data_IF_817842555563
#
_entry.id   IF_817842555563
#
_cell.length_a   1.000
_cell.length_b   1.000
_cell.length_c   1.000
_cell.angle_alpha   90.00
_cell.angle_beta   90.00
_cell.angle_gamma   90.00
#
_symmetry.space_group_name_H-M   'P 1'
#
loop_
_entity.id
_entity.type
_entity.pdbx_description
1 polymer ?
#
# COMPACT_ATOMS: atom_id res chain seq x y z
N UNK A 1 -45.76 6.87 42.65
CA UNK A 1 -45.34 7.05 41.22
C UNK A 1 -43.93 7.28 41.81
N UNK A 2 -43.76 6.27 40.69
CA UNK A 2 -42.01 5.39 40.78
C UNK A 2 -41.55 5.68 39.27
N UNK A 3 -40.61 6.69 39.71
CA UNK A 3 -39.92 7.32 38.17
C UNK A 3 -38.62 6.15 37.80
N UNK A 4 -39.23 5.87 36.49
CA UNK A 4 -38.20 4.57 35.71
C UNK A 4 -37.02 5.35 35.08
N UNK A 5 -36.05 5.52 35.57
CA UNK A 5 -34.63 5.61 34.93
C UNK A 5 -33.70 4.61 34.01
N UNK A 6 -34.51 4.40 32.47
CA UNK A 6 -33.55 3.89 32.23
C UNK A 6 -32.55 4.56 31.71
N UNK A 7 -31.53 3.31 32.10
CA UNK A 7 -29.89 3.53 32.01
C UNK A 7 -29.83 3.03 30.71
N UNK A 8 -29.26 3.66 29.89
CA UNK A 8 -28.65 3.48 28.10
C UNK A 8 -27.10 3.33 28.71
N UNK A 9 -26.70 2.07 28.37
CA UNK A 9 -25.71 1.32 28.42
C UNK A 9 -24.63 1.66 27.15
N UNK A 10 -23.83 2.80 27.34
CA UNK A 10 -22.74 3.25 25.99
C UNK A 10 -22.42 1.79 26.47
N UNK A 11 -22.34 0.85 24.94
CA UNK A 11 -21.21 0.05 24.24
C UNK A 11 -20.30 1.15 23.61
N UNK A 12 -19.37 1.01 24.56
CA UNK A 12 -18.05 1.29 23.86
C UNK A 12 -17.57 0.29 23.11
N UNK A 13 -17.38 0.58 21.62
CA UNK A 13 -16.88 -0.71 20.86
C UNK A 13 -15.31 -0.49 20.92
N UNK A 14 -14.55 -1.27 21.83
CA UNK A 14 -12.98 -1.01 21.58
C UNK A 14 -12.86 -1.08 20.17
N UNK A 15 -12.15 0.01 19.02
CA UNK A 15 -11.87 -0.41 17.83
C UNK A 15 -10.52 -0.83 18.01
N UNK A 16 -10.10 -1.96 18.46
CA UNK A 16 -8.65 -2.36 17.93
C UNK A 16 -7.94 -1.69 16.85
N UNK A 17 -7.28 -0.18 17.18
CA UNK A 17 -6.05 -0.27 16.01
C UNK A 17 -5.54 -1.04 15.61
N UNK A 18 -5.70 -1.51 14.60
CA UNK A 18 -4.67 -2.11 14.02
C UNK A 18 -3.08 -1.07 13.42
N UNK A 19 -1.97 -1.70 14.43
CA UNK A 19 -1.09 -0.75 14.60
C UNK A 19 -0.48 -0.40 13.09
N UNK A 20 -0.93 0.92 12.32
CA UNK A 20 -0.50 1.39 11.66
C UNK A 20 0.30 2.38 12.26
N UNK A 21 1.81 2.30 11.68
CA UNK A 21 2.97 2.83 12.18
C UNK A 21 2.71 3.92 12.46
N UNK A 22 3.02 4.64 13.33
CA UNK A 22 3.13 6.51 13.58
C UNK A 22 4.00 7.46 12.96
N UNK A 23 4.65 6.59 11.36
CA UNK A 23 4.91 7.28 10.31
C UNK A 23 3.98 7.96 9.40
N UNK A 24 3.74 9.45 9.19
CA UNK A 24 3.45 10.03 8.40
C UNK A 24 3.68 9.70 6.80
N UNK A 25 2.56 8.32 7.02
CA UNK A 25 2.63 8.08 5.48
C UNK A 25 1.39 9.03 4.24
N UNK A 26 2.29 9.88 3.46
CA UNK A 26 1.84 11.22 2.97
C UNK A 26 1.55 10.49 1.51
N UNK A 27 0.82 9.50 1.19
CA UNK A 27 0.43 8.95 -0.29
C UNK A 27 -1.27 8.27 -0.22
N UNK A 28 -1.49 7.94 -1.36
CA UNK A 28 -2.75 7.15 -2.03
C UNK A 28 -1.96 6.20 -3.02
N UNK A 29 -1.80 4.53 -2.90
CA UNK A 29 -1.38 3.29 -3.55
C UNK A 29 -2.78 2.78 -3.59
N UNK A 30 -3.16 1.93 -4.82
CA UNK A 30 -4.61 1.41 -4.90
C UNK A 30 -4.22 0.27 -5.87
N UNK A 31 -4.36 -0.84 -5.71
CA UNK A 31 -4.14 -2.26 -6.27
C UNK A 31 -6.31 -2.36 -6.77
N UNK A 32 -6.04 -2.83 -8.18
CA UNK A 32 -7.77 -3.39 -8.78
C UNK A 32 -7.14 -4.50 -9.85
N UNK A 33 -8.04 -5.21 -9.27
CA UNK A 33 -8.14 -6.96 -10.23
C UNK A 33 -9.96 -6.87 -10.02
N UNK A 34 -9.74 -6.85 -11.90
CA UNK A 34 -10.80 -6.85 -12.74
C UNK A 34 -10.84 -7.26 -14.12
N UNK A 35 -11.66 -8.37 -14.71
CA UNK A 35 -11.51 -8.79 -16.03
C UNK A 35 -10.27 -9.26 -16.50
N UNK A 36 -9.47 -9.89 -15.97
CA UNK A 36 -8.27 -10.06 -16.48
C UNK A 36 -7.16 -9.58 -16.08
N UNK A 37 -7.21 -8.29 -15.36
CA UNK A 37 -6.03 -7.26 -15.08
C UNK A 37 -6.41 -7.07 -13.65
N UNK A 38 -4.75 -6.85 -13.65
CA UNK A 38 -4.48 -6.30 -12.43
C UNK A 38 -3.54 -5.10 -12.71
N UNK A 39 -4.02 -3.86 -11.90
CA UNK A 39 -3.76 -2.70 -11.82
C UNK A 39 -3.00 -1.84 -10.42
N UNK A 40 -2.08 -1.33 -10.65
CA UNK A 40 -1.48 -0.62 -9.72
C UNK A 40 -1.28 0.68 -9.57
N UNK A 41 -1.96 1.88 -9.27
CA UNK A 41 -1.92 3.37 -9.50
C UNK A 41 -1.45 3.81 -8.27
N UNK A 42 -0.38 5.12 -8.26
CA UNK A 42 -0.18 5.68 -7.31
C UNK A 42 -0.20 7.47 -7.36
N UNK A 43 -0.15 8.06 -6.35
CA UNK A 43 0.05 9.48 -6.87
C UNK A 43 1.61 9.75 -7.02
N UNK A 44 2.11 11.27 -6.95
CA UNK A 44 3.84 11.83 -6.92
C UNK A 44 3.85 13.14 -6.33
N UNK A 45 2.98 12.96 -4.78
CA UNK A 45 2.91 14.27 -4.49
C UNK A 45 4.27 13.33 -3.14
N UNK A 46 5.10 14.72 -2.77
CA UNK A 46 6.30 13.91 -1.65
C UNK A 46 5.76 15.64 -1.05
N UNK A 47 5.93 15.15 0.32
CA UNK A 47 6.14 16.14 1.48
C UNK A 47 6.91 16.36 2.51
N UNK A 48 7.18 17.13 2.67
CA UNK A 48 7.98 17.79 4.04
C UNK A 48 7.43 18.43 4.93
N UNK A 49 6.91 17.61 5.94
CA UNK A 49 6.07 18.49 7.22
C UNK A 49 4.89 18.94 6.19
N UNK A 50 4.40 20.48 6.13
CA UNK A 50 3.27 20.93 5.44
C UNK A 50 3.99 21.48 4.23
N UNK A 51 4.95 21.07 3.79
CA UNK A 51 5.75 21.74 2.58
C UNK A 51 5.19 20.52 1.41
N UNK A 52 5.08 21.47 0.67
CA UNK A 52 4.77 20.23 -0.56
C UNK A 52 5.67 20.32 -1.90
N UNK A 53 6.52 19.38 -2.33
CA UNK A 53 6.98 19.63 -3.41
C UNK A 53 6.39 18.49 -4.76
N UNK A 54 5.68 19.20 -5.59
CA UNK A 54 4.81 18.96 -6.44
C UNK A 54 5.86 18.24 -7.73
N UNK A 55 5.03 17.58 -8.09
CA UNK A 55 5.91 16.85 -9.01
C UNK A 55 7.02 17.03 -10.26
N UNK A 56 6.19 18.29 -10.71
CA UNK A 56 6.80 19.56 -11.81
C UNK A 56 8.26 20.00 -10.74
N UNK A 57 8.74 19.62 -9.74
CA UNK A 57 9.89 20.32 -9.09
C UNK A 57 10.63 19.15 -8.86
N UNK A 58 10.34 17.52 -8.98
CA UNK A 58 10.50 16.56 -8.56
C UNK A 58 11.56 16.04 -10.05
N UNK A 59 12.82 15.82 -10.27
CA UNK A 59 12.92 14.82 -11.47
C UNK A 59 12.49 13.15 -11.52
N UNK A 60 11.80 12.22 -10.18
CA UNK A 60 11.40 11.42 -10.07
C UNK A 60 10.07 11.12 -9.26
N UNK A 61 9.08 12.05 -10.09
CA UNK A 61 7.99 11.84 -8.75
C UNK A 61 7.02 10.00 -8.68
N UNK A 62 8.16 9.18 -9.45
CA UNK A 62 7.52 8.11 -9.33
C UNK A 62 7.41 7.09 -8.00
N UNK A 63 6.04 6.59 -7.64
CA UNK A 63 6.31 6.00 -6.46
C UNK A 63 5.68 4.34 -6.83
N UNK A 64 5.92 4.11 -7.45
CA UNK A 64 5.78 2.73 -8.34
C UNK A 64 7.12 2.21 -8.98
N UNK A 65 7.88 1.33 -8.08
CA UNK A 65 9.11 0.85 -8.77
C UNK A 65 8.27 -0.77 -9.46
N UNK A 66 9.39 -1.04 -10.36
CA UNK A 66 9.40 -2.14 -10.81
C UNK A 66 10.57 -3.28 -10.55
N UNK A 67 10.19 -4.89 -10.47
CA UNK A 67 11.50 -5.14 -10.50
C UNK A 67 10.95 -7.27 -10.93
N UNK A 68 12.09 -6.95 -12.05
CA UNK A 68 11.22 -8.36 -13.36
C UNK A 68 9.87 -7.85 -13.39
N UNK A 69 8.18 -8.47 -13.51
CA UNK A 69 7.55 -8.49 -13.83
C UNK A 69 6.16 -8.05 -13.21
N UNK A 70 7.15 -7.94 -11.78
CA UNK A 70 6.07 -7.25 -10.56
C UNK A 70 6.11 -5.98 -10.13
N UNK A 71 5.35 -5.00 -10.47
CA UNK A 71 5.28 -3.80 -9.53
C UNK A 71 4.79 -3.56 -8.35
N UNK A 72 5.54 -2.45 -7.37
CA UNK A 72 5.30 -2.32 -6.29
C UNK A 72 5.07 -1.09 -6.07
N UNK A 73 4.00 -0.73 -5.07
CA UNK A 73 4.02 1.13 -4.41
C UNK A 73 4.08 0.97 -3.55
N UNK A 74 5.03 1.82 -2.44
CA UNK A 74 5.31 1.60 -1.27
C UNK A 74 4.59 3.25 -0.46
N UNK A 75 4.11 2.77 0.71
CA UNK A 75 3.76 4.06 1.44
C UNK A 75 4.60 3.83 2.73
N UNK A 76 5.07 4.83 2.97
CA UNK A 76 5.99 5.24 4.14
C UNK A 76 7.12 6.11 3.93
N UNK A 77 8.41 5.99 4.57
CA UNK A 77 9.60 7.24 4.17
C UNK A 77 9.78 7.35 2.76
N UNK A 78 9.80 8.31 2.31
CA UNK A 78 10.77 8.03 0.53
C UNK A 78 12.18 7.34 0.99
N UNK A 79 12.67 7.47 2.21
CA UNK A 79 13.66 6.48 2.36
C UNK A 79 13.60 5.15 2.05
N UNK A 80 12.51 4.97 2.37
CA UNK A 80 11.97 3.25 2.13
C UNK A 80 12.04 2.75 0.54
N UNK A 81 11.59 3.44 0.07
CA UNK A 81 11.36 3.35 -1.31
C UNK A 81 12.56 3.37 -2.24
N UNK A 82 13.80 4.00 -1.97
CA UNK A 82 15.07 4.20 -2.28
C UNK A 82 15.73 3.22 -1.96
N UNK A 83 15.82 2.57 -0.94
CA UNK A 83 16.18 1.17 -0.20
C UNK A 83 16.02 0.24 -0.87
N UNK A 84 14.82 -0.22 -0.83
CA UNK A 84 14.10 -1.15 -1.70
C UNK A 84 14.21 -1.15 -2.88
N UNK A 85 14.62 -0.09 -4.07
CA UNK A 85 14.76 -0.07 -5.00
C UNK A 85 15.79 -0.34 -5.42
N UNK A 86 17.44 0.11 -4.62
CA UNK A 86 18.53 -0.26 -4.48
C UNK A 86 19.13 -1.72 -4.05
N UNK A 87 17.90 -2.31 -2.81
CA UNK A 87 18.23 -3.59 -2.69
C UNK A 87 17.75 -4.34 -3.93
N UNK A 88 16.28 -4.12 -4.77
CA UNK A 88 15.90 -4.97 -5.80
C UNK A 88 16.75 -5.04 -7.15
N UNK A 89 17.50 -3.88 -7.15
CA UNK A 89 18.91 -3.97 -8.10
C UNK A 89 20.13 -4.93 -7.94
N UNK A 90 20.09 -5.03 -6.62
CA UNK A 90 21.14 -6.02 -6.49
C UNK A 90 20.87 -6.81 -6.19
N UNK A 91 19.54 -7.51 -5.91
CA UNK A 91 19.67 -8.75 -5.90
C UNK A 91 17.93 -9.43 -7.14
N UNK A 92 18.43 -9.55 -8.01
CA UNK A 92 17.50 -9.55 -9.00
C UNK A 92 16.91 -11.37 -9.17
N UNK A 93 17.70 -12.46 -8.14
CA UNK A 93 17.12 -13.01 -7.49
C UNK A 93 15.62 -13.56 -6.69
N UNK A 94 15.36 -12.37 -6.08
CA UNK A 94 14.38 -12.39 -4.95
C UNK A 94 12.66 -12.55 -6.17
N UNK A 95 11.83 -13.57 -5.79
CA UNK A 95 10.66 -13.82 -6.95
C UNK A 95 9.57 -12.83 -5.89
N UNK A 96 8.71 -12.88 -6.41
CA UNK A 96 7.22 -11.96 -5.92
C UNK A 96 5.78 -12.56 -6.77
N UNK A 97 5.84 -14.23 -7.21
CA UNK A 97 5.11 -14.62 -8.02
C UNK A 97 4.42 -15.28 -7.09
N UNK A 98 2.94 -14.70 -6.48
CA UNK A 98 1.92 -15.04 -5.25
C UNK A 98 2.42 -15.02 -3.64
N UNK A 99 1.84 -15.66 -2.99
CA UNK A 99 2.03 -15.29 -1.80
C UNK A 99 3.22 -15.93 -1.01
N UNK A 100 3.41 -16.84 -1.17
CA UNK A 100 4.53 -17.46 -0.58
C UNK A 100 5.51 -16.85 -0.82
N UNK A 101 6.06 -16.74 -2.45
CA UNK A 101 7.57 -15.63 -2.65
C UNK A 101 7.43 -14.72 -2.28
N UNK A 102 6.52 -14.35 -2.22
CA UNK A 102 6.45 -12.28 -2.03
C UNK A 102 6.76 -12.25 0.11
N UNK A 103 6.30 -13.14 0.78
CA UNK A 103 6.85 -13.65 2.05
C UNK A 103 8.08 -14.15 2.27
N UNK A 104 8.74 -14.99 1.23
CA UNK A 104 10.12 -15.71 1.68
C UNK A 104 11.13 -14.24 0.97
N UNK A 105 10.84 -14.30 0.00
CA UNK A 105 11.54 -12.50 -0.37
C UNK A 105 11.61 -11.92 0.62
N UNK A 106 10.62 -11.10 1.27
CA UNK A 106 10.33 -9.81 2.21
C UNK A 106 11.27 -10.82 3.59
N UNK A 107 11.29 -11.73 3.45
CA UNK A 107 11.75 -12.53 4.83
C UNK A 107 13.26 -12.27 4.70
N UNK A 108 13.92 -12.44 3.67
CA UNK A 108 15.80 -12.55 3.25
C UNK A 108 15.93 -10.84 3.26
N UNK A 109 14.75 -10.44 2.65
CA UNK A 109 14.83 -8.75 2.45
C UNK A 109 15.14 -7.78 4.09
N UNK A 110 14.59 -8.13 5.31
CA UNK A 110 14.65 -7.84 6.10
C UNK A 110 15.95 -7.55 6.68
N UNK A 111 16.99 -8.66 7.05
CA UNK A 111 18.02 -8.88 7.63
C UNK A 111 18.46 -7.34 6.55
N UNK A 112 18.47 -7.36 5.43
CA UNK A 112 19.49 -6.94 4.65
C UNK A 112 18.97 -5.55 5.00
N UNK A 113 18.13 -5.31 5.14
CA UNK A 113 17.21 -3.23 5.71
C UNK A 113 17.88 -3.29 6.43
N UNK A 114 18.07 -4.06 7.69
CA UNK A 114 18.42 -3.85 9.22
C UNK A 114 19.90 -3.70 9.72
N UNK A 115 20.68 -4.82 8.41
CA UNK A 115 22.11 -4.29 8.60
C UNK A 115 22.85 -3.51 7.74
N UNK A 116 21.91 -3.65 6.63
CA UNK A 116 23.06 -2.82 5.56
C UNK A 116 22.62 -1.12 5.33
N UNK A 117 21.16 -1.33 5.61
CA UNK A 117 20.47 0.18 5.11
C UNK A 117 19.86 0.74 6.78
N UNK A 118 20.67 0.03 7.73
CA UNK A 118 20.26 0.13 9.06
C UNK A 118 19.05 0.56 9.64
N UNK A 119 18.14 0.27 9.02
CA UNK A 119 16.54 0.18 9.74
C UNK A 119 16.65 -0.23 10.86
N UNK A 120 15.89 1.18 11.67
CA UNK A 120 15.53 0.37 13.23
C UNK A 120 13.75 -0.48 13.03
N UNK A 121 14.15 -1.65 13.32
CA UNK A 121 13.38 -2.55 13.83
C UNK A 121 11.98 -2.56 14.21
N UNK A 122 12.18 -1.89 15.54
CA UNK A 122 11.39 -1.31 16.83
C UNK A 122 10.15 -0.79 16.48
N UNK A 123 9.37 -0.89 16.38
CA UNK A 123 8.15 0.23 16.88
C UNK A 123 7.08 0.17 17.93
N UNK A 124 6.61 -1.47 18.61
CA UNK A 124 6.14 -1.26 19.83
C UNK A 124 7.00 -2.30 20.61
N UNK A 125 7.19 -2.19 22.15
CA UNK A 125 7.76 -3.35 22.90
C UNK A 125 7.31 -4.74 22.67
N UNK A 126 5.67 -5.02 22.43
CA UNK A 126 4.96 -5.93 22.35
C UNK A 126 5.02 -6.94 20.98
N UNK A 127 5.68 -6.36 20.27
CA UNK A 127 5.29 -7.10 18.69
C UNK A 127 6.16 -8.06 18.71
N UNK A 128 5.58 -9.07 18.09
CA UNK A 128 5.81 -10.48 18.45
C UNK A 128 7.21 -10.95 17.30
N UNK A 129 7.21 -10.00 16.40
CA UNK A 129 8.62 -10.03 15.44
C UNK A 129 9.12 -8.39 15.02
N UNK A 130 10.54 -8.40 14.76
CA UNK A 130 10.80 -7.15 14.47
C UNK A 130 10.37 -6.69 12.96
N UNK A 131 10.13 -5.43 13.08
CA UNK A 131 9.58 -4.65 11.90
C UNK A 131 9.83 -4.17 10.69
N UNK A 132 9.63 -4.87 9.27
CA UNK A 132 10.68 -3.69 8.49
C UNK A 132 9.63 -2.31 8.19
N UNK A 133 8.99 -1.44 8.69
CA UNK A 133 8.73 -0.45 8.88
C UNK A 133 8.15 0.13 7.18
N UNK A 134 7.77 -0.67 6.49
CA UNK A 134 7.35 -0.74 5.53
C UNK A 134 5.90 -1.35 5.04
N UNK A 135 5.07 -0.74 4.25
CA UNK A 135 3.86 -1.42 3.57
C UNK A 135 3.98 -1.33 2.43
N UNK A 136 3.63 -1.97 1.44
CA UNK A 136 3.75 -1.83 0.08
C UNK A 136 2.69 -2.60 -0.35
N UNK A 137 2.11 -2.53 -2.10
CA UNK A 137 1.16 -3.13 -2.83
C UNK A 137 2.21 -3.82 -3.84
N UNK A 138 2.15 -5.05 -4.10
CA UNK A 138 2.53 -5.80 -5.28
C UNK A 138 1.43 -6.13 -5.88
N UNK A 139 1.47 -6.00 -7.53
CA UNK A 139 0.91 -6.42 -8.52
C UNK A 139 1.83 -6.96 -9.77
N UNK A 140 1.37 -8.36 -9.82
CA UNK A 140 1.66 -8.75 -10.78
C UNK A 140 1.16 -10.35 -11.97
N UNK A 141 1.43 -10.86 -12.48
CA UNK A 141 0.81 -11.79 -13.56
C UNK A 141 0.02 -12.75 -12.19
N UNK A 142 0.10 -13.17 -11.49
CA UNK A 142 -0.42 -13.86 -10.51
C UNK A 142 -1.33 -13.56 -9.30
N UNK A 143 -1.42 -11.94 -9.03
CA UNK A 143 -2.26 -11.10 -8.61
C UNK A 143 -2.44 -9.71 -8.44
N UNK A 144 -2.99 -9.58 -7.25
CA UNK A 144 -2.48 -7.85 -6.62
C UNK A 144 -2.28 -8.37 -4.66
N UNK A 145 -1.34 -7.93 -4.30
CA UNK A 145 -0.85 -8.27 -3.11
C UNK A 145 -0.71 -7.13 -2.40
N UNK A 146 -0.82 -7.39 -0.56
CA UNK A 146 -0.14 -6.66 0.22
C UNK A 146 0.29 -6.98 1.46
N UNK A 147 1.52 -6.36 1.48
CA UNK A 147 2.69 -6.50 2.32
C UNK A 147 2.59 -5.89 3.26
N UNK A 148 2.41 -6.05 4.93
CA UNK A 148 3.01 -5.34 6.09
C UNK A 148 4.09 -5.05 6.75
N UNK A 149 4.16 -4.64 7.98
CA UNK A 149 5.37 -3.91 8.40
C UNK A 149 5.80 -5.05 9.44
N UNK A 150 5.19 -6.11 9.52
CA UNK A 150 5.80 -7.70 10.21
C UNK A 150 5.71 -8.68 9.05
N UNK A 151 6.25 -7.93 7.65
CA UNK A 151 5.91 -9.17 6.90
C UNK A 151 4.33 -10.03 6.53
N UNK A 152 3.43 -9.36 7.12
CA UNK A 152 1.89 -10.39 6.62
C UNK A 152 1.87 -10.14 5.49
N UNK A 153 1.43 -11.03 4.58
CA UNK A 153 1.18 -10.91 3.37
C UNK A 153 0.00 -11.12 2.96
N UNK A 154 -1.06 -10.63 2.32
CA UNK A 154 -2.22 -10.80 1.36
C UNK A 154 -2.30 -11.10 0.00
N UNK A 155 -3.48 -12.13 -0.01
CA UNK A 155 -3.90 -11.93 -1.73
C UNK A 155 -5.19 -11.03 -1.91
N UNK A 156 -5.22 -9.81 -2.58
CA UNK A 156 -7.02 -9.29 -2.60
C UNK A 156 -7.50 -9.75 -3.61
N UNK A 157 -8.99 -10.39 -3.47
CA UNK A 157 -9.91 -10.36 -4.86
C UNK A 157 -10.22 -9.48 -6.02
N UNK A 158 -9.79 -8.52 -5.53
CA UNK A 158 -10.64 -6.97 -6.20
C UNK A 158 -10.16 -5.88 -6.05
N UNK A 159 -9.77 -5.53 -4.57
CA UNK A 159 -8.83 -3.98 -4.81
C UNK A 159 -8.46 -3.80 -3.59
N UNK A 160 -7.43 -3.18 -3.19
CA UNK A 160 -6.65 -2.84 -2.09
C UNK A 160 -6.02 -1.19 -2.02
N UNK A 161 -5.88 -0.18 -1.06
CA UNK A 161 -5.04 0.75 -0.57
C UNK A 161 -4.65 1.10 0.40
N UNK A 162 -3.31 1.66 0.51
CA UNK A 162 -2.29 2.01 1.06
C UNK A 162 -1.81 3.33 0.96
N UNK A 163 -1.60 3.86 2.70
CA UNK A 163 -1.48 5.10 2.55
C UNK A 163 -2.46 6.21 3.48
N UNK A 164 -1.94 7.41 3.56
CA UNK A 164 -3.14 8.34 4.23
C UNK A 164 -4.48 8.23 3.54
N UNK A 165 -4.11 8.11 2.56
CA UNK A 165 -5.69 8.96 1.40
C UNK A 165 -6.54 7.52 1.35
N UNK A 166 -5.77 6.11 1.84
CA UNK A 166 -6.51 5.24 1.47
C UNK A 166 -8.29 4.89 1.40
N UNK A 167 -8.68 5.53 3.00
CA UNK A 167 -9.83 5.35 3.07
C UNK A 167 -11.01 6.31 2.06
N UNK A 168 -10.36 7.16 1.68
CA UNK A 168 -11.19 8.05 0.78
C UNK A 168 -10.92 7.10 -0.74
N UNK A 169 -10.17 6.23 -1.01
CA UNK A 169 -9.78 5.28 -2.42
C UNK A 169 -10.43 4.35 -1.70
N UNK A 170 -10.45 3.99 -1.05
CA UNK A 170 -11.29 2.31 -0.85
C UNK A 170 -12.56 2.89 -0.72
N UNK A 171 -13.65 4.16 -0.40
CA UNK A 171 -14.89 4.04 -0.59
C UNK A 171 -15.22 4.49 -1.96
N UNK A 172 -14.15 5.13 -2.80
CA UNK A 172 -14.40 5.39 -4.33
C UNK A 172 -14.25 4.24 -4.62
N UNK A 173 -13.04 3.45 -4.70
CA UNK A 173 -13.41 1.82 -5.76
C UNK A 173 -14.94 1.38 -5.48
N UNK A 174 -14.83 1.31 -4.02
CA UNK A 174 -16.29 0.24 -3.60
C UNK A 174 -17.62 0.27 -4.64
N UNK A 175 -17.60 1.99 -4.48
CA UNK A 175 -18.94 2.09 -4.89
C UNK A 175 -18.86 1.91 -7.00
N UNK A 176 -17.56 2.19 -7.36
CA UNK A 176 -17.96 2.05 -9.27
C UNK A 176 -17.09 0.41 -9.12
N UNK A 177 -16.56 -0.41 -8.38
CA UNK A 177 -16.24 -1.49 -8.79
C UNK A 177 -17.49 -2.82 -9.33
N UNK A 178 -18.72 -2.74 -9.38
CA UNK A 178 -19.46 -3.81 -9.68
C UNK A 178 -19.75 -3.30 -11.28
N UNK A 179 -19.85 -2.23 -11.28
CA UNK A 179 -19.79 -1.27 -12.67
C UNK A 179 -19.01 -1.58 -13.63
N UNK A 180 -19.69 -1.36 -14.82
CA UNK A 180 -18.83 -1.07 -16.13
C UNK A 180 -17.43 -0.95 -16.49
N UNK A 181 -16.51 0.05 -15.61
CA UNK A 181 -15.42 0.27 -15.19
C UNK A 181 -14.31 -0.52 -15.43
N UNK A 182 -13.61 -0.02 -16.19
CA UNK A 182 -12.30 -0.96 -16.37
C UNK A 182 -11.65 -0.74 -15.07
N UNK A 183 -10.86 -2.09 -14.62
CA UNK A 183 -9.71 -2.21 -13.48
C UNK A 183 -9.10 -0.73 -13.33
N UNK A 184 -8.71 -0.40 -14.61
CA UNK A 184 -7.38 1.41 -14.77
C UNK A 184 -8.24 2.40 -14.49
N UNK A 185 -9.78 2.27 -14.58
CA UNK A 185 -10.25 3.56 -14.19
C UNK A 185 -10.58 3.41 -12.94
N UNK A 186 -11.23 2.33 -12.72
CA UNK A 186 -11.13 2.03 -11.13
C UNK A 186 -10.37 2.52 -9.97
N UNK A 187 -8.84 2.13 -10.56
CA UNK A 187 -7.76 2.69 -9.59
C UNK A 187 -7.71 4.16 -10.14
N UNK A 188 -7.90 4.68 -11.16
CA UNK A 188 -7.60 6.03 -11.37
C UNK A 188 -8.36 6.92 -10.35
N UNK A 189 -9.82 6.51 -10.24
CA UNK A 189 -10.99 6.98 -9.34
C UNK A 189 -10.11 7.04 -8.11
N UNK A 190 -9.91 5.60 -7.54
CA UNK A 190 -9.41 5.56 -6.01
C UNK A 190 -8.40 6.80 -5.78
N UNK A 191 -7.63 6.88 -6.77
CA UNK A 191 -6.40 8.37 -6.84
C UNK A 191 -6.92 9.29 -6.58
N UNK A 192 -7.83 9.48 -7.35
CA UNK A 192 -8.55 11.05 -7.75
C UNK A 192 -8.79 10.75 -6.34
N UNK A 193 -9.89 10.34 -5.79
CA UNK A 193 -10.04 10.80 -4.21
C UNK A 193 -9.38 10.78 -3.56
N UNK A 194 -8.37 10.46 -3.35
CA UNK A 194 -7.06 10.66 -2.25
C UNK A 194 -6.59 11.70 -2.71
N UNK A 195 -6.32 12.21 -3.77
CA UNK A 195 -6.12 13.50 -3.92
C UNK A 195 -7.32 14.49 -3.73
N UNK A 196 -8.59 14.37 -3.98
CA UNK A 196 -8.90 15.35 -3.38
C UNK A 196 -9.09 15.92 -2.01
N UNK A 197 -9.08 14.44 -1.38
CA UNK A 197 -9.59 14.79 -0.10
C UNK A 197 -8.33 14.46 1.12
N UNK A 198 -6.98 14.10 0.37
CA UNK A 198 -5.84 13.61 1.66
C UNK A 198 -5.26 14.84 1.19
N UNK A 199 -4.41 15.68 1.93
CA UNK A 199 -3.63 16.56 1.95
C UNK A 199 -1.98 15.97 1.99
N UNK A 200 -2.04 14.69 1.87
CA UNK A 200 -0.85 13.79 1.46
C UNK A 200 -0.37 13.32 0.39
N UNK A 201 -1.81 13.44 -0.57
CA UNK A 201 -1.29 12.56 -1.92
C UNK A 201 -1.81 14.03 -2.70
N UNK A 202 -1.50 13.49 -4.17
CA UNK A 202 -1.39 14.55 -5.08
C UNK A 202 -1.26 14.30 -6.97
N UNK A 203 -1.80 14.91 -7.38
CA UNK A 203 -1.61 14.51 -8.93
C UNK A 203 -0.38 15.05 -9.81
N UNK A 204 0.29 14.41 -10.76
CA UNK A 204 -0.39 13.64 -11.39
C UNK A 204 0.29 12.17 -10.94
N UNK A 205 -0.81 11.06 -11.38
CA UNK A 205 -0.84 9.33 -10.92
C UNK A 205 0.05 8.91 -11.77
N UNK A 206 1.14 8.05 -11.37
CA UNK A 206 1.65 6.67 -12.18
C UNK A 206 0.58 5.64 -12.19
N UNK A 207 0.58 4.87 -13.37
CA UNK A 207 -0.12 3.25 -13.39
C UNK A 207 0.48 1.99 -14.08
N UNK A 208 0.43 0.83 -13.76
CA UNK A 208 1.12 0.09 -14.39
C UNK A 208 -0.14 -0.69 -14.30
N UNK A 209 0.02 -1.76 -15.37
CA UNK A 209 -1.27 -2.47 -15.62
C UNK A 209 -0.82 -3.71 -16.26
N UNK A 210 -1.46 -4.82 -15.72
CA UNK A 210 -0.18 -6.19 -15.95
C UNK A 210 -1.69 -7.06 -15.94
N UNK A 211 -1.53 -7.95 -17.23
CA UNK A 211 -2.54 -9.34 -17.59
C UNK A 211 -2.26 -10.26 -16.47
N UNK A 212 -3.42 -11.10 -16.24
CA UNK A 212 -3.21 -12.04 -15.46
C UNK A 212 -3.01 -13.27 -15.74
N UNK A 213 -2.52 -14.25 -14.96
CA UNK A 213 -2.25 -15.36 -15.77
C UNK A 213 -3.18 -16.37 -15.55
N UNK A 214 -3.28 -17.16 -16.47
CA UNK A 214 -4.29 -18.25 -15.87
C UNK A 214 -3.95 -19.27 -15.20
N UNK A 215 -4.99 -18.78 -13.79
CA UNK A 215 -4.41 -20.07 -13.01
C UNK A 215 -4.72 -21.31 -12.98
N UNK A 216 -3.71 -21.89 -13.26
CA UNK A 216 -3.62 -23.48 -13.69
C UNK A 216 -4.63 -24.26 -12.50
N UNK A 217 -5.91 -24.50 -12.83
CA UNK A 217 -6.47 -25.32 -11.72
C UNK A 217 -6.50 -26.87 -11.27
#
# INVERSE_FOLDING_TARGET
MVENARQIRTLTFGLAHAGFGKGNTMTTIVVVKKDGHAVIAGDTLTTFGSTRLASVHDAAPEKLLKHGDSYFGIAGSAAHQLVLESLLKKHPEFKFHGREDIYESFRKIHPILKEEAFLNPKEEEDDPYESSQLTALVVNASGIFGVYSMREVFEFDKFWSIGSGRDFALGAMFTVYKGRKSAEDIARIGVLAGAEYDTGTGLPMNIATVKLGVKAR
#
